data_IF_469596794379
#
_entry.id   IF_469596794379
#
_cell.length_a   1.000
_cell.length_b   1.000
_cell.length_c   1.000
_cell.angle_alpha   90.00
_cell.angle_beta   90.00
_cell.angle_gamma   90.00
#
_symmetry.space_group_name_H-M   'P 1'
#
loop_
_entity.id
_entity.type
_entity.pdbx_description
1 polymer ?
#
# COMPACT_ATOMS: atom_id res chain seq x y z
N UNK A 1 -9.20 -9.34 3.44
CA UNK A 1 -8.31 -9.29 2.10
C UNK A 1 -8.70 -8.75 0.68
N UNK A 2 -8.36 -8.19 -0.05
CA UNK A 2 -8.99 -7.82 -1.13
C UNK A 2 -7.75 -7.92 -1.92
N UNK A 3 -7.70 -7.89 -3.45
CA UNK A 3 -7.06 -6.96 -4.54
C UNK A 3 -7.14 -6.04 -4.49
N UNK A 4 -6.51 -4.91 -5.21
CA UNK A 4 -6.79 -3.53 -5.55
C UNK A 4 -8.08 -3.80 -6.45
N UNK A 5 -7.81 -4.00 -7.68
CA UNK A 5 -9.09 -4.17 -8.27
C UNK A 5 -10.43 -4.28 -7.44
N UNK A 6 -10.61 -5.24 -6.32
CA UNK A 6 -11.63 -5.83 -5.29
C UNK A 6 -12.22 -4.36 -5.18
N UNK A 7 -10.75 -3.64 -4.41
CA UNK A 7 -11.39 -2.14 -3.24
C UNK A 7 -12.07 -0.78 -4.50
N UNK A 8 -11.55 -1.34 -6.00
CA UNK A 8 -12.08 -0.36 -6.91
C UNK A 8 -13.50 -0.93 -7.31
N UNK A 9 -14.25 -2.26 -7.49
CA UNK A 9 -15.09 -2.94 -7.35
C UNK A 9 -16.24 -2.48 -6.48
N UNK A 10 -15.74 -2.21 -5.26
CA UNK A 10 -16.57 -2.17 -3.93
C UNK A 10 -16.23 -0.79 -3.59
N UNK A 11 -15.61 -0.07 -3.63
CA UNK A 11 -15.39 1.45 -3.67
C UNK A 11 -14.71 2.62 -4.62
N UNK A 12 -15.15 2.69 -6.07
CA UNK A 12 -14.93 3.01 -7.06
C UNK A 12 -13.89 4.67 -6.71
N UNK A 13 -14.66 4.88 -6.14
CA UNK A 13 -15.19 6.88 -6.23
C UNK A 13 -13.25 6.85 -4.90
N UNK A 14 -13.30 6.21 -3.59
CA UNK A 14 -12.05 5.94 -2.85
C UNK A 14 -11.30 5.65 -3.25
N UNK A 15 -10.99 4.88 -4.03
CA UNK A 15 -10.07 3.96 -4.73
C UNK A 15 -9.36 4.74 -6.17
N UNK A 16 -10.36 4.98 -6.16
CA UNK A 16 -9.81 6.23 -7.80
C UNK A 16 -8.65 7.58 -6.79
N UNK A 17 -9.28 8.14 -6.10
CA UNK A 17 -8.39 8.62 -5.01
C UNK A 17 -7.70 8.70 -4.44
N UNK A 18 -7.02 7.36 -4.12
CA UNK A 18 -6.18 6.69 -3.05
C UNK A 18 -4.99 6.26 -4.20
N UNK A 19 -5.96 5.90 -5.16
CA UNK A 19 -4.54 5.54 -6.50
C UNK A 19 -4.00 6.82 -6.86
N UNK A 20 -4.33 7.91 -6.97
CA UNK A 20 -4.15 9.20 -7.75
C UNK A 20 -3.00 10.11 -6.74
N UNK A 21 -3.17 9.68 -4.97
CA UNK A 21 -2.28 10.07 -4.11
C UNK A 21 -0.78 9.29 -3.93
N UNK A 22 -1.23 8.22 -4.36
CA UNK A 22 0.04 7.41 -4.46
C UNK A 22 0.77 7.25 -6.04
N UNK A 23 0.20 7.80 -7.09
CA UNK A 23 0.56 8.12 -8.10
C UNK A 23 1.37 9.09 -8.20
N UNK A 24 1.26 10.24 -7.47
CA UNK A 24 1.63 11.91 -7.36
C UNK A 24 3.10 11.72 -6.75
N UNK A 25 3.28 11.14 -6.20
CA UNK A 25 5.21 10.85 -5.56
C UNK A 25 6.09 9.49 -6.00
N UNK A 26 6.89 9.36 -6.42
CA UNK A 26 7.51 8.13 -6.86
C UNK A 26 7.56 7.53 -5.73
N UNK A 27 7.94 8.09 -4.02
CA UNK A 27 8.17 7.62 -2.75
C UNK A 27 7.11 7.63 -1.59
N UNK A 28 7.02 6.70 -0.93
CA UNK A 28 5.81 6.53 0.19
C UNK A 28 6.87 5.84 1.71
N UNK A 29 6.22 5.98 2.38
CA UNK A 29 6.92 5.61 4.09
C UNK A 29 5.53 4.21 4.39
N UNK A 30 6.45 3.02 4.13
CA UNK A 30 6.23 1.75 4.10
C UNK A 30 6.71 1.48 5.87
N UNK A 31 5.70 0.91 6.90
CA UNK A 31 5.24 0.41 8.01
C UNK A 31 5.63 -0.97 8.39
N UNK A 32 6.58 -1.63 8.84
CA UNK A 32 6.47 -3.14 8.90
C UNK A 32 6.44 -3.60 10.49
N UNK A 33 6.31 -4.58 10.87
CA UNK A 33 6.87 -4.91 12.59
C UNK A 33 8.07 -5.70 12.35
N UNK A 34 8.85 -5.50 13.01
CA UNK A 34 10.54 -5.62 13.67
C UNK A 34 9.98 -7.07 14.00
N UNK A 35 11.36 -7.99 14.75
CA UNK A 35 11.09 -9.12 15.68
C UNK A 35 10.84 -9.33 16.67
N UNK A 36 10.83 -8.04 17.15
CA UNK A 36 10.36 -7.55 18.68
C UNK A 36 8.83 -6.88 18.95
N UNK A 37 8.32 -6.80 17.46
CA UNK A 37 7.38 -6.02 17.56
C UNK A 37 6.88 -4.94 17.52
N UNK A 38 8.11 -3.97 17.41
CA UNK A 38 8.54 -2.40 17.23
C UNK A 38 8.41 -2.16 15.99
N UNK A 39 7.49 -0.80 15.50
CA UNK A 39 7.27 -0.66 13.81
C UNK A 39 8.85 -0.37 13.59
N UNK A 40 8.87 -0.85 12.11
CA UNK A 40 9.95 0.24 11.34
C UNK A 40 9.05 0.64 10.13
N UNK A 41 9.73 2.05 10.21
CA UNK A 41 9.45 2.98 8.85
C UNK A 41 10.36 3.16 7.83
N UNK A 42 10.38 2.84 6.45
CA UNK A 42 11.54 2.57 5.67
C UNK A 42 10.34 3.01 4.06
N UNK A 43 11.10 3.77 3.57
CA UNK A 43 10.80 4.44 1.99
C UNK A 43 10.53 3.08 0.92
N UNK A 44 9.14 3.18 0.40
CA UNK A 44 9.08 2.36 -0.31
C UNK A 44 8.58 3.49 -1.80
N UNK A 45 8.35 2.30 -2.95
CA UNK A 45 7.77 2.74 -4.28
C UNK A 45 6.63 1.54 -4.00
N UNK A 46 5.10 2.03 -5.05
CA UNK A 46 4.24 1.29 -5.24
C UNK A 46 4.02 1.28 -6.61
N UNK A 47 3.66 0.36 -7.07
CA UNK A 47 3.12 0.05 -8.75
C UNK A 47 1.80 -0.59 -8.58
N UNK A 48 1.07 -0.27 -9.88
CA UNK A 48 -0.54 -0.89 -9.65
C UNK A 48 -0.62 -1.81 -11.38
N UNK A 49 0.17 -3.05 -10.46
CA UNK A 49 0.06 -3.80 -11.61
C UNK A 49 -1.25 -5.02 -11.73
N UNK A 50 -1.80 -5.42 -12.87
CA UNK A 50 -2.43 -6.26 -13.29
C UNK A 50 -3.88 -5.72 -11.74
N UNK A 51 -4.07 -7.04 -11.09
CA UNK A 51 -5.56 -6.58 -10.13
C UNK A 51 -4.92 -5.91 -8.90
N UNK A 52 -3.54 -5.88 -8.95
CA UNK A 52 -2.74 -5.99 -7.73
C UNK A 52 -2.32 -4.32 -7.32
N UNK A 53 -1.85 -3.74 -6.26
CA UNK A 53 -1.06 -2.81 -5.75
C UNK A 53 0.26 -4.34 -5.32
N UNK A 54 1.41 -3.62 -6.00
CA UNK A 54 2.84 -4.59 -5.40
C UNK A 54 3.20 -3.37 -5.34
N UNK A 55 4.67 -3.82 -4.38
CA UNK A 55 5.92 -2.94 -4.51
C UNK A 55 7.01 -3.94 -4.06
N UNK A 56 8.57 -3.33 -4.30
CA UNK A 56 9.42 -4.34 -4.60
C UNK A 56 10.74 -3.54 -3.19
N UNK A 57 11.93 -4.38 -3.01
CA UNK A 57 12.50 -4.24 -2.79
C UNK A 57 13.94 -4.45 -3.37
N UNK A 58 15.27 -3.81 -2.63
CA UNK A 58 16.24 -4.18 -2.65
C UNK A 58 16.51 -5.95 -2.20
N UNK A 59 16.93 -6.98 -2.59
CA UNK A 59 17.03 -8.12 -2.29
C UNK A 59 18.09 -7.95 -0.67
N UNK A 60 17.72 -8.71 0.36
CA UNK A 60 18.22 -8.71 1.82
C UNK A 60 17.78 -7.45 1.98
N UNK A 61 17.27 -6.52 1.77
CA UNK A 61 16.70 -5.26 3.19
C UNK A 61 15.87 -5.51 4.02
N UNK A 62 16.48 -5.06 5.21
CA UNK A 62 15.79 -5.52 6.09
C UNK A 62 14.41 -4.88 6.20
N UNK A 63 13.65 -4.51 5.81
CA UNK A 63 12.20 -4.20 5.27
C UNK A 63 11.40 -5.54 4.82
N UNK A 64 12.09 -6.09 3.54
CA UNK A 64 11.73 -7.04 3.32
C UNK A 64 11.81 -8.50 3.99
N UNK A 65 12.67 -8.71 5.17
CA UNK A 65 13.18 -9.52 6.35
C UNK A 65 12.17 -9.51 7.23
N UNK A 66 12.06 -7.95 7.31
CA UNK A 66 10.70 -7.95 8.29
C UNK A 66 9.41 -8.76 7.90
N UNK A 67 9.20 -8.40 6.76
CA UNK A 67 7.05 -8.73 5.89
C UNK A 67 7.71 -10.15 5.86
N UNK A 68 8.73 -11.04 5.24
CA UNK A 68 8.71 -12.57 5.29
C UNK A 68 8.74 -13.11 6.42
N UNK A 69 8.84 -12.23 7.54
CA UNK A 69 8.46 -12.88 9.14
C UNK A 69 7.16 -12.52 9.17
N UNK A 70 6.37 -11.38 9.33
CA UNK A 70 5.25 -11.12 9.69
C UNK A 70 4.71 -9.96 8.59
N UNK A 71 3.92 -10.49 7.63
CA UNK A 71 3.75 -9.89 6.68
C UNK A 71 2.73 -8.47 6.49
N UNK A 72 2.37 -8.32 8.05
CA UNK A 72 1.14 -7.21 8.48
C UNK A 72 2.06 -6.00 8.02
N UNK A 73 1.88 -4.80 6.95
CA UNK A 73 1.98 -3.39 6.74
C UNK A 73 1.18 -2.81 6.66
N UNK A 74 1.36 -1.23 6.29
CA UNK A 74 1.18 -0.45 6.03
C UNK A 74 1.78 0.45 5.23
N UNK A 75 1.08 1.07 4.21
CA UNK A 75 1.79 1.97 3.30
C UNK A 75 1.13 3.68 3.51
N UNK A 76 1.56 4.43 3.38
CA UNK A 76 1.30 6.02 3.71
C UNK A 76 1.73 6.35 2.31
N UNK A 77 1.09 6.99 1.89
CA UNK A 77 1.09 7.67 0.62
C UNK A 77 2.28 9.03 0.35
N UNK A 78 2.82 9.31 -0.08
CA UNK A 78 3.62 10.96 0.17
C UNK A 78 2.45 11.73 0.44
N UNK A 79 2.82 12.47 1.86
CA UNK A 79 1.71 13.65 2.21
C UNK A 79 1.42 14.67 1.41
N UNK A 80 0.13 15.30 1.23
CA UNK A 80 -0.13 15.99 -0.10
C UNK A 80 -0.59 16.91 0.58
N UNK A 81 -0.55 18.63 0.53
CA UNK A 81 -1.33 19.47 1.06
C UNK A 81 -2.99 19.38 0.87
N UNK A 82 -3.52 19.19 -0.13
CA UNK A 82 -4.89 17.81 0.13
C UNK A 82 -5.44 17.28 0.69
N UNK A 83 -4.26 16.43 1.98
CA UNK A 83 -4.77 15.38 2.56
C UNK A 83 -3.82 13.74 2.68
N UNK A 84 -4.26 13.10 3.39
CA UNK A 84 -3.39 11.64 3.38
C UNK A 84 -3.95 10.45 2.87
N UNK A 85 -3.23 9.93 2.26
CA UNK A 85 -3.79 8.70 1.68
C UNK A 85 -2.51 7.26 2.38
N UNK A 86 -3.77 6.04 3.15
CA UNK A 86 -3.18 5.04 3.41
C UNK A 86 -3.63 3.87 3.40
N UNK A 87 -2.77 2.49 3.00
CA UNK A 87 -3.28 1.13 2.96
C UNK A 87 -2.71 0.31 4.00
N UNK A 88 -3.61 -0.93 4.38
CA UNK A 88 -2.56 -1.18 5.14
C UNK A 88 -3.52 -2.91 5.04
N UNK A 89 -2.94 -4.01 5.15
CA UNK A 89 -3.00 -5.25 5.03
C UNK A 89 -1.60 -6.71 5.18
N UNK A 90 -1.77 -7.50 4.54
CA UNK A 90 -0.60 -8.61 4.50
C UNK A 90 0.31 -8.34 3.22
N UNK A 91 1.21 -8.22 3.18
CA UNK A 91 2.54 -8.28 2.07
C UNK A 91 2.76 -9.76 1.78
N UNK A 92 2.60 -10.15 0.66
CA UNK A 92 2.70 -11.40 0.02
C UNK A 92 3.98 -11.54 -0.56
N UNK A 93 5.00 -12.26 -0.24
CA UNK A 93 6.37 -11.94 -1.46
C UNK A 93 6.22 -12.99 -2.72
N UNK A 94 6.30 -12.47 -3.47
CA UNK A 94 6.59 -13.52 -4.99
C UNK A 94 7.50 -14.11 -4.69
N UNK A 95 7.74 -15.76 -4.92
CA UNK A 95 8.76 -16.30 -4.97
C UNK A 95 9.25 -16.77 -6.22
N UNK A 96 7.85 -17.30 -7.05
CA UNK A 96 8.15 -18.10 -8.18
C UNK A 96 8.81 -16.75 -9.28
N UNK A 97 9.87 -16.94 -10.15
CA UNK A 97 10.30 -16.11 -10.84
C UNK A 97 9.72 -16.35 -11.98
N UNK A 98 8.57 -17.19 -12.63
CA UNK A 98 7.75 -16.39 -13.79
C UNK A 98 6.85 -15.80 -13.45
N UNK A 99 6.46 -16.19 -12.14
CA UNK A 99 5.09 -14.68 -11.22
C UNK A 99 6.01 -13.64 -11.22
N UNK A 100 7.19 -13.65 -10.94
CA UNK A 100 7.70 -12.00 -10.21
C UNK A 100 7.83 -10.96 -12.34
N UNK A 101 8.23 -11.95 -13.21
CA UNK A 101 7.80 -10.98 -14.29
C UNK A 101 6.73 -10.25 -14.82
N UNK A 102 5.84 -10.48 -14.09
CA UNK A 102 4.35 -9.61 -13.96
C UNK A 102 4.20 -8.46 -13.11
N UNK A 103 5.54 -8.52 -12.32
CA UNK A 103 5.69 -7.68 -11.40
C UNK A 103 7.06 -6.72 -11.86
N UNK A 104 7.59 -6.41 -12.59
CA UNK A 104 8.96 -5.58 -13.04
C UNK A 104 8.14 -4.69 -13.21
N UNK A 105 8.96 -3.23 -12.97
CA UNK A 105 8.59 -2.34 -13.85
C UNK A 105 9.97 -1.65 -14.61
N UNK A 106 10.70 -2.30 -14.59
CA UNK A 106 11.70 -1.42 -15.20
C UNK A 106 12.96 -0.92 -15.01
N UNK A 107 12.63 -0.62 -14.08
CA UNK A 107 13.62 0.06 -12.78
C UNK A 107 14.05 -0.72 -11.54
N UNK A 108 14.43 -2.08 -11.64
CA UNK A 108 14.84 -3.14 -10.55
C UNK A 108 16.02 -2.49 -10.90
N UNK A 109 17.07 -2.89 -10.11
CA UNK A 109 18.60 -3.38 -9.99
C UNK A 109 18.74 -4.27 -10.50
N UNK A 110 19.96 -4.80 -11.09
CA UNK A 110 20.89 -5.36 -11.58
C UNK A 110 20.88 -6.77 -10.66
N UNK A 111 20.06 -7.96 -10.87
CA UNK A 111 19.91 -8.75 -10.31
C UNK A 111 18.87 -8.83 -9.60
N UNK A 112 18.85 -10.41 -8.74
CA UNK A 112 17.17 -10.47 -8.05
C UNK A 112 16.65 -9.40 -7.09
N UNK A 113 15.45 -9.06 -6.74
CA UNK A 113 14.74 -8.58 -5.94
C UNK A 113 13.81 -9.07 -5.03
N UNK A 114 13.14 -8.48 -4.28
CA UNK A 114 11.97 -8.84 -3.49
C UNK A 114 10.96 -8.28 -3.95
N UNK A 115 10.26 -8.96 -4.44
CA UNK A 115 8.27 -8.50 -4.97
C UNK A 115 7.35 -8.82 -3.90
N UNK A 116 6.43 -7.95 -3.76
CA UNK A 116 5.08 -8.01 -2.57
C UNK A 116 3.91 -7.82 -3.51
N UNK A 117 3.13 -8.12 -3.77
CA UNK A 117 1.72 -7.74 -3.34
C UNK A 117 1.12 -7.68 -2.38
N UNK A 118 -0.02 -6.90 -2.28
CA UNK A 118 -0.40 -6.20 -0.66
C UNK A 118 -1.83 -7.11 -0.60
N UNK A 119 -2.18 -7.97 0.33
CA UNK A 119 -3.55 -8.10 0.16
C UNK A 119 -4.34 -6.99 1.07
N UNK A 120 -5.18 -6.25 0.58
CA UNK A 120 -5.97 -4.96 1.27
C UNK A 120 -6.44 -5.68 2.66
N UNK A 121 -6.32 -4.84 3.51
CA UNK A 121 -7.51 -5.27 4.50
C UNK A 121 -8.27 -3.81 4.97
N UNK A 122 -7.07 -2.99 4.84
CA UNK A 122 -8.16 -1.46 4.76
C UNK A 122 -7.59 -0.27 4.11
N UNK A 123 -8.42 1.08 3.68
CA UNK A 123 -7.90 1.86 3.15
C UNK A 123 -8.34 3.16 4.03
N UNK A 124 -7.39 4.09 3.92
CA UNK A 124 -8.15 5.17 4.39
C UNK A 124 -7.59 6.25 3.63
N UNK A 125 -8.53 7.40 3.63
CA UNK A 125 -8.39 8.17 3.17
C UNK A 125 -8.55 10.27 3.81
N UNK A 126 -7.98 10.86 4.40
CA UNK A 126 -8.21 12.02 5.50
C UNK A 126 -7.89 12.90 4.76
N UNK A 127 -9.08 13.91 4.16
CA UNK A 127 -9.35 15.12 3.83
C UNK A 127 -9.66 16.26 4.86
N UNK A 128 -9.44 17.39 4.45
CA UNK A 128 -10.07 18.74 5.19
C UNK A 128 -11.28 18.89 3.82
N UNK A 129 -12.47 19.22 4.71
CA UNK A 129 -13.48 19.76 3.43
C UNK A 129 -14.28 20.28 4.52
N UNK A 130 -14.64 22.03 3.75
CA UNK A 130 -15.20 22.78 4.80
C UNK A 130 -15.12 22.70 5.85
N UNK A 131 -13.76 23.48 6.17
CA UNK A 131 -13.28 23.26 7.62
C UNK A 131 -13.38 21.82 8.67
N UNK A 132 -13.98 20.69 8.37
CA UNK A 132 -14.06 19.91 9.00
C UNK A 132 -13.18 18.73 8.60
N UNK A 133 -12.49 17.88 9.34
CA UNK A 133 -11.45 16.74 9.06
C UNK A 133 -12.68 15.54 8.31
N UNK A 134 -12.35 15.49 7.29
CA UNK A 134 -13.14 14.14 6.42
C UNK A 134 -12.33 12.91 6.76
N UNK A 135 -12.45 11.94 7.49
CA UNK A 135 -11.93 10.63 7.02
C UNK A 135 -12.76 9.44 6.57
N UNK A 136 -12.45 9.09 5.34
CA UNK A 136 -13.24 8.29 4.63
C UNK A 136 -12.37 6.77 4.90
N UNK A 137 -13.13 5.49 5.40
CA UNK A 137 -12.55 4.21 5.62
C UNK A 137 -13.14 3.31 4.90
N UNK A 138 -12.39 2.52 4.27
CA UNK A 138 -12.63 1.14 3.34
C UNK A 138 -12.15 0.14 3.92
N UNK A 139 -12.95 -1.56 4.15
CA UNK A 139 -12.44 -2.77 4.72
C UNK A 139 -13.44 -3.30 3.34
N UNK A 140 -12.62 -4.22 2.99
CA UNK A 140 -13.43 -5.28 2.00
C UNK A 140 -14.67 -5.86 2.50
N UNK A 141 -15.35 -5.45 1.58
CA UNK A 141 -17.04 -6.63 1.86
C UNK A 141 -17.81 -5.51 2.84
N UNK A 142 -17.20 -4.33 3.14
CA UNK A 142 -18.43 -3.39 3.53
C UNK A 142 -18.42 -1.78 3.02
N UNK A 143 -19.42 -1.47 3.19
CA UNK A 143 -19.42 -0.31 2.80
C UNK A 143 -18.50 1.20 3.21
N UNK A 144 -18.19 2.36 2.12
CA UNK A 144 -17.29 3.25 2.74
C UNK A 144 -18.00 4.16 3.58
N UNK A 145 -17.12 4.05 5.22
CA UNK A 145 -17.32 4.87 5.99
C UNK A 145 -16.95 6.18 6.28
N UNK A 146 -17.65 7.08 6.26
CA UNK A 146 -17.46 8.65 6.66
C UNK A 146 -17.55 9.21 7.80
N UNK A 147 -16.33 9.64 8.64
CA UNK A 147 -16.75 10.11 9.65
C UNK A 147 -16.13 11.42 9.48
N UNK A 148 -16.79 12.36 10.09
CA UNK A 148 -16.74 13.86 10.34
C UNK A 148 -16.22 14.34 11.58
N UNK A 149 -15.15 15.39 11.66
CA UNK A 149 -14.51 16.06 12.94
C UNK A 149 -14.24 17.12 12.69
N UNK A 150 -14.61 18.54 13.73
CA UNK A 150 -14.07 19.65 14.23
C UNK A 150 -13.40 19.75 15.02
#
# INVERSE_FOLDING_TARGET
MATWQQFEREAGELASVVRARFEASKSHVLATLRKDGSPRVSGTEVDFQGPDLSFGSMLGAVKALDLRRDGRCAIHAHPHDDGDAKVAGVAVEITDPDEKRAYTTGDEPPGDFHAFRLDLHEAVLTSVEDNELVIRLWHPGQPVRVIRRK
#
